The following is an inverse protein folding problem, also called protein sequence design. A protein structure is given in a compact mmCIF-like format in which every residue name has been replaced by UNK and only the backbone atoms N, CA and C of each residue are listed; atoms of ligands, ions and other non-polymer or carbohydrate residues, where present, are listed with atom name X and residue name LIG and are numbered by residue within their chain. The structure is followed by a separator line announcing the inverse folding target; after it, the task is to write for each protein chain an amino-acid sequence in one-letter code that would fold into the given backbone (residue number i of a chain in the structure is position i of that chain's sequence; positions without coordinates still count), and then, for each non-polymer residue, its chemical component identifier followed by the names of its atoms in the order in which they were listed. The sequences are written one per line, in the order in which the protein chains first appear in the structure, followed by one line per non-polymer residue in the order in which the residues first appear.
data_IF_338561097015
#
_entry.id   IF_338561097015
#
_cell.length_a   1.000
_cell.length_b   1.000
_cell.length_c   1.000
_cell.angle_alpha   90.00
_cell.angle_beta   90.00
_cell.angle_gamma   90.00
#
_symmetry.space_group_name_H-M   'P 1'
#
loop_
_entity.id
_entity.type
_entity.pdbx_description
1 polymer ?
#
# COMPACT_ATOMS: atom_id res chain seq x y z
N UNK A 1 -18.41 26.04 -2.87
CA UNK A 1 -17.74 25.52 -4.26
C UNK A 1 -17.12 24.63 -3.16
N UNK A 2 -16.38 23.30 -3.07
CA UNK A 2 -14.94 23.09 -1.84
C UNK A 2 -13.63 23.24 -2.79
N UNK A 3 -13.25 24.54 -1.82
CA UNK A 3 -12.02 24.58 -2.13
C UNK A 3 -11.04 23.79 -1.54
N UNK A 4 -10.14 24.15 -2.06
CA UNK A 4 -8.88 23.43 -1.19
C UNK A 4 -8.40 23.37 0.11
N UNK A 5 -7.67 23.29 0.88
CA UNK A 5 -7.45 23.32 2.06
C UNK A 5 -7.15 25.01 1.87
N UNK A 6 -7.81 25.25 3.08
CA UNK A 6 -7.22 27.00 3.75
C UNK A 6 -5.63 27.69 3.58
N UNK A 7 -5.04 26.37 4.05
CA UNK A 7 -3.56 26.76 3.71
C UNK A 7 -3.04 26.83 2.22
N UNK A 8 -4.03 26.83 1.46
CA UNK A 8 -3.38 26.58 0.13
C UNK A 8 -3.91 28.39 -0.78
N UNK A 9 -3.10 29.01 -1.42
CA UNK A 9 -3.21 30.28 -1.79
C UNK A 9 -3.90 29.82 -3.05
N UNK A 10 -4.90 30.90 -3.22
CA UNK A 10 -5.91 30.38 -4.02
C UNK A 10 -5.45 30.30 -5.26
N UNK A 11 -4.41 31.56 -6.02
CA UNK A 11 -3.69 31.25 -7.52
C UNK A 11 -3.16 29.78 -7.40
N UNK A 12 -2.68 29.47 -6.23
CA UNK A 12 -1.66 27.73 -6.94
C UNK A 12 -2.35 26.59 -7.01
N UNK A 13 -4.04 26.91 -6.66
CA UNK A 13 -5.13 26.27 -6.86
C UNK A 13 -5.98 26.21 -8.00
N UNK A 14 -5.98 27.12 -8.68
CA UNK A 14 -6.25 28.15 -10.01
C UNK A 14 -5.36 27.26 -10.54
N UNK A 15 -3.47 27.37 -10.66
CA UNK A 15 -3.04 27.13 -11.86
C UNK A 15 -3.16 25.28 -11.20
N UNK A 16 -3.10 24.59 -10.34
CA UNK A 16 -3.32 23.63 -10.89
C UNK A 16 -4.49 22.74 -11.40
N UNK A 17 -5.53 22.86 -10.83
CA UNK A 17 -6.96 22.83 -11.30
C UNK A 17 -6.79 23.35 -13.71
N UNK A 18 -6.06 24.34 -13.41
CA UNK A 18 -5.72 24.39 -14.96
C UNK A 18 -4.92 23.61 -15.61
N UNK A 19 -3.46 23.59 -14.98
CA UNK A 19 -2.99 22.37 -15.74
C UNK A 19 -3.53 20.95 -15.46
N UNK A 20 -4.53 20.11 -14.83
CA UNK A 20 -5.32 18.90 -14.50
C UNK A 20 -6.13 19.08 -15.87
N UNK A 21 -6.59 20.21 -15.52
CA UNK A 21 -7.83 20.39 -17.08
C UNK A 21 -6.83 19.72 -18.44
N UNK A 22 -5.95 20.73 -18.43
CA UNK A 22 -5.01 20.14 -20.10
C UNK A 22 -4.67 18.67 -20.06
N UNK A 23 -4.75 18.16 -19.37
CA UNK A 23 -4.40 16.48 -19.40
C UNK A 23 -5.44 15.84 -20.00
N UNK A 24 -4.87 14.86 -21.17
CA UNK A 24 -5.83 13.80 -21.37
C UNK A 24 -6.34 12.54 -20.07
N UNK A 25 -7.27 11.68 -19.96
CA UNK A 25 -7.79 10.90 -19.38
C UNK A 25 -6.86 9.66 -19.02
N UNK A 26 -6.05 9.67 -19.97
CA UNK A 26 -4.38 8.89 -19.92
C UNK A 26 -3.90 9.25 -18.89
N UNK A 27 -3.74 10.79 -18.90
CA UNK A 27 -2.50 11.09 -18.18
C UNK A 27 -2.99 11.66 -16.84
N UNK A 28 -4.23 11.31 -16.72
CA UNK A 28 -4.95 11.69 -15.66
C UNK A 28 -4.76 10.25 -14.90
N UNK A 29 -4.84 9.30 -15.12
CA UNK A 29 -4.69 7.82 -14.76
C UNK A 29 -3.17 7.61 -14.34
N UNK A 30 -2.52 8.04 -15.12
CA UNK A 30 -1.20 7.62 -14.95
C UNK A 30 -0.34 8.38 -13.70
N UNK A 31 -0.90 9.73 -13.76
CA UNK A 31 -0.47 10.41 -12.31
C UNK A 31 -1.31 9.97 -10.91
N UNK A 32 -2.47 9.28 -11.06
CA UNK A 32 -3.26 9.09 -9.99
C UNK A 32 -2.46 7.72 -9.83
N UNK A 33 -1.99 6.91 -10.48
CA UNK A 33 -1.38 5.63 -10.27
C UNK A 33 -0.13 6.17 -9.24
N UNK A 34 0.89 6.60 -9.72
CA UNK A 34 1.89 7.12 -9.78
C UNK A 34 1.82 7.60 -8.06
N UNK A 35 0.75 9.17 -8.31
CA UNK A 35 0.28 9.45 -6.74
C UNK A 35 0.18 7.86 -5.41
N UNK A 36 -0.89 7.35 -5.87
CA UNK A 36 -1.07 6.33 -5.22
C UNK A 36 0.62 5.47 -4.80
N UNK A 37 1.27 5.14 -5.66
CA UNK A 37 2.48 4.07 -5.00
C UNK A 37 3.39 4.95 -4.13
N UNK A 38 3.40 5.51 -4.65
CA UNK A 38 4.15 6.84 -4.24
C UNK A 38 3.64 6.82 -2.32
N UNK A 39 2.50 7.26 -2.44
CA UNK A 39 1.72 7.64 -0.99
C UNK A 39 2.17 5.83 -0.24
N UNK A 40 1.77 4.55 -1.12
CA UNK A 40 2.24 3.71 -0.44
C UNK A 40 3.20 3.16 0.04
N UNK A 41 4.72 3.46 -0.90
CA UNK A 41 5.58 3.56 -0.96
C UNK A 41 6.23 4.46 0.29
N UNK A 42 5.99 5.41 0.33
CA UNK A 42 6.19 6.25 1.76
C UNK A 42 5.79 6.22 3.29
N UNK A 43 4.82 5.09 2.95
CA UNK A 43 4.14 4.74 3.83
C UNK A 43 4.98 3.17 4.61
N UNK A 44 5.54 2.78 3.68
CA UNK A 44 5.27 1.30 3.65
C UNK A 44 7.39 1.63 4.36
N UNK A 45 8.06 2.54 4.37
CA UNK A 45 9.45 3.00 4.54
C UNK A 45 9.14 3.73 5.86
N UNK A 46 8.38 4.00 6.11
CA UNK A 46 7.92 4.79 7.91
C UNK A 46 8.02 3.50 8.37
N UNK A 47 6.98 2.37 8.29
CA UNK A 47 6.90 1.38 8.77
C UNK A 47 8.28 0.30 8.82
N UNK A 48 9.12 0.33 8.15
CA UNK A 48 10.74 -0.08 7.90
C UNK A 48 11.29 0.56 8.94
N UNK A 49 11.41 2.06 8.82
CA UNK A 49 12.36 2.39 9.50
C UNK A 49 11.71 2.54 11.03
N UNK A 50 10.72 2.24 11.41
CA UNK A 50 10.25 2.17 12.54
C UNK A 50 10.63 1.14 13.60
N UNK A 51 9.98 -0.44 12.68
CA UNK A 51 10.18 -1.80 12.96
C UNK A 51 11.30 -2.26 12.29
N UNK A 52 12.49 -2.11 12.72
CA UNK A 52 13.29 -2.61 11.87
C UNK A 52 13.73 -4.15 12.11
N UNK A 53 13.74 -4.57 13.56
CA UNK A 53 13.08 -5.76 13.84
C UNK A 53 12.12 -6.95 12.94
N UNK A 54 11.38 -6.62 12.71
CA UNK A 54 10.24 -6.75 11.80
C UNK A 54 10.35 -7.60 10.61
N UNK A 55 9.90 -8.81 10.23
CA UNK A 55 10.52 -9.04 8.49
C UNK A 55 9.65 -8.57 8.05
N UNK A 56 9.35 -8.92 6.61
CA UNK A 56 8.59 -8.17 5.48
C UNK A 56 7.42 -8.64 5.76
N UNK A 57 6.81 -9.65 6.10
CA UNK A 57 5.39 -9.94 6.20
C UNK A 57 5.19 -9.19 7.20
N UNK A 58 5.32 -9.13 8.36
CA UNK A 58 4.97 -8.25 9.27
C UNK A 58 5.08 -6.86 9.61
N UNK A 59 6.06 -6.04 8.71
CA UNK A 59 5.64 -5.05 8.27
C UNK A 59 4.41 -4.94 7.21
N UNK A 60 3.93 -5.54 6.11
CA UNK A 60 2.84 -5.79 5.01
C UNK A 60 1.52 -5.84 5.67
N UNK A 61 1.87 -6.61 6.90
CA UNK A 61 0.68 -7.04 7.92
C UNK A 61 0.13 -5.35 8.74
N UNK A 62 1.48 -5.32 9.45
CA UNK A 62 1.16 -3.76 9.84
C UNK A 62 1.00 -2.43 9.07
N UNK A 63 1.13 -2.21 7.62
CA UNK A 63 0.37 -1.76 6.44
C UNK A 63 -1.11 -1.89 6.67
N UNK A 64 -1.45 -3.22 6.62
CA UNK A 64 -2.88 -3.30 6.56
C UNK A 64 -3.63 -3.01 7.60
N UNK A 65 -3.22 -3.33 8.91
CA UNK A 65 -3.76 -2.77 9.85
C UNK A 65 -4.06 -1.16 9.90
N UNK A 66 -3.01 -0.63 9.82
CA UNK A 66 -2.84 1.11 9.79
C UNK A 66 -3.86 1.47 8.53
N UNK A 67 -3.81 0.96 7.38
CA UNK A 67 -4.76 1.32 6.69
C UNK A 67 -5.85 0.97 5.99
N UNK A 68 -6.28 -0.33 6.61
CA UNK A 68 -7.63 -1.07 6.19
C UNK A 68 -8.15 -1.52 7.17
N UNK A 69 -7.20 -1.17 8.68
CA UNK A 69 -8.04 -2.22 10.20
C UNK A 69 -7.20 -3.24 10.32
N UNK A 70 -7.91 -3.65 11.73
CA UNK A 70 -7.63 -4.83 12.75
C UNK A 70 -8.01 -6.20 11.54
N UNK A 71 -9.51 -5.89 11.27
CA UNK A 71 -10.21 -7.47 10.85
C UNK A 71 -9.22 -7.48 9.12
N UNK A 72 -9.24 -6.71 7.90
CA UNK A 72 -7.88 -7.06 7.33
C UNK A 72 -6.65 -7.85 7.79
N UNK A 73 -6.57 -7.00 8.76
CA UNK A 73 -4.89 -7.36 8.99
C UNK A 73 -4.56 -9.12 9.53
N UNK A 74 -5.59 -9.61 10.22
CA UNK A 74 -5.75 -10.47 10.77
C UNK A 74 -6.32 -11.95 9.60
N UNK A 75 -7.17 -11.46 8.75
CA UNK A 75 -7.39 -11.95 7.57
C UNK A 75 -6.30 -12.75 7.07
N UNK A 76 -5.30 -11.66 6.71
CA UNK A 76 -3.96 -11.67 6.39
C UNK A 76 -3.06 -12.47 6.47
N UNK A 77 -2.84 -12.12 8.04
CA UNK A 77 -2.54 -13.31 9.07
C UNK A 77 -2.67 -14.02 8.84
N UNK A 78 -3.78 -15.37 8.88
CA UNK A 78 -4.32 -16.21 8.96
C UNK A 78 -3.95 -16.57 6.99
N UNK A 79 -4.65 -15.88 6.47
CA UNK A 79 -3.99 -16.60 4.69
C UNK A 79 -2.73 -16.65 4.24
N UNK A 80 -1.34 -16.33 5.36
CA UNK A 80 -0.12 -16.55 5.46
C UNK A 80 0.44 -17.71 5.80
N UNK A 81 -0.52 -18.02 7.30
CA UNK A 81 -0.06 -19.39 7.98
C UNK A 81 -0.27 -20.48 7.54
N UNK A 82 -1.35 -20.24 6.45
CA UNK A 82 -2.23 -21.17 5.78
C UNK A 82 -1.19 -21.35 4.37
N UNK A 83 -0.72 -20.42 3.82
CA UNK A 83 -0.12 -20.96 2.58
C UNK A 83 1.26 -21.74 3.29
N UNK A 84 2.11 -21.05 4.22
CA UNK A 84 3.03 -21.75 4.79
C UNK A 84 2.88 -23.41 4.88
N UNK A 85 1.68 -23.49 5.89
CA UNK A 85 1.68 -24.80 6.43
C UNK A 85 1.67 -25.57 4.81
N UNK A 86 0.71 -25.27 3.71
CA UNK A 86 0.35 -26.20 2.50
C UNK A 86 1.63 -26.28 1.99
N UNK A 87 2.73 -25.37 2.15
CA UNK A 87 4.20 -25.21 1.47
C UNK A 87 5.27 -26.23 1.99
N UNK A 88 5.09 -26.33 3.39
CA UNK A 88 5.50 -27.45 4.08
C UNK A 88 5.04 -28.65 4.18
N UNK A 89 3.97 -29.15 4.22
CA UNK A 89 3.32 -30.14 3.97
C UNK A 89 3.88 -30.73 2.33
N UNK A 90 4.03 -29.79 1.12
CA UNK A 90 4.05 -30.48 0.22
C UNK A 90 5.87 -30.65 0.16
N UNK A 91 6.51 -29.98 0.95
CA UNK A 91 7.84 -30.14 0.66
C UNK A 91 8.35 -31.40 1.54
N UNK A 92 7.47 -31.83 2.74
CA UNK A 92 7.65 -33.14 3.28
C UNK A 92 7.37 -34.26 2.27
N UNK A 93 5.91 -34.10 2.02
CA UNK A 93 5.72 -35.22 0.82
C UNK A 93 6.82 -35.68 -0.38
N UNK A 94 7.50 -34.33 -0.77
CA UNK A 94 8.28 -34.89 -1.96
C UNK A 94 10.11 -35.34 -1.24
N UNK A 95 9.62 -35.03 -0.17
CA UNK A 95 11.23 -35.73 0.37
C UNK A 95 10.58 -37.20 1.19
N UNK A 96 9.41 -37.95 1.43
CA UNK A 96 9.04 -38.63 1.85
C UNK A 96 9.03 -40.16 0.35
N UNK A 97 9.10 -39.72 -0.84
CA UNK A 97 8.48 -40.54 -1.96
C UNK A 97 10.04 -40.14 -2.77
N UNK A 98 10.96 -39.50 -2.57
CA UNK A 98 12.13 -39.40 -2.67
C UNK A 98 12.88 -40.70 -1.95
#
# INVERSE_FOLDING_TARGET
MITLSTDTNPEAERVLISLLRKLSAKEKLDRTLYFSSSIINLSKRTIERANPELNDAERNILFVQYHYGQELANKLRNYLKNILKKDYFSKINFLVIS
#
